data_IF_309756260220
#
_entry.id   IF_309756260220
#
_cell.length_a   1.000
_cell.length_b   1.000
_cell.length_c   1.000
_cell.angle_alpha   90.00
_cell.angle_beta   90.00
_cell.angle_gamma   90.00
#
_symmetry.space_group_name_H-M   'P 1'
#
loop_
_entity.id
_entity.type
_entity.pdbx_description
1 polymer ?
#
# COMPACT_ATOMS: atom_id res chain seq x y z
N UNK A 1 -38.06 -9.93 57.54
CA UNK A 1 -36.41 -9.92 57.57
C UNK A 1 -36.21 -10.81 56.02
N UNK A 2 -36.03 -10.70 54.89
CA UNK A 2 -35.16 -10.68 54.37
C UNK A 2 -34.44 -12.18 54.12
N UNK A 3 -33.98 -12.94 53.08
CA UNK A 3 -33.16 -12.63 51.93
C UNK A 3 -33.65 -13.46 51.07
N UNK A 4 -33.90 -13.10 50.12
CA UNK A 4 -34.15 -13.77 48.69
C UNK A 4 -33.07 -13.48 48.01
N UNK A 5 -32.10 -14.88 47.96
CA UNK A 5 -30.53 -14.79 46.84
C UNK A 5 -30.98 -14.94 45.21
N UNK A 6 -31.23 -14.02 44.98
CA UNK A 6 -31.27 -13.90 43.79
C UNK A 6 -29.96 -13.97 43.16
N UNK A 7 -30.07 -15.44 42.14
CA UNK A 7 -29.00 -16.00 41.41
C UNK A 7 -29.13 -15.00 40.38
N UNK A 8 -28.20 -14.06 40.19
CA UNK A 8 -28.12 -13.27 38.99
C UNK A 8 -27.02 -13.94 38.11
N UNK A 9 -27.34 -14.34 37.28
CA UNK A 9 -26.70 -15.19 36.26
C UNK A 9 -25.94 -14.23 35.23
N UNK A 10 -24.76 -13.74 35.65
CA UNK A 10 -23.86 -12.88 34.64
C UNK A 10 -24.40 -13.32 33.04
N UNK A 11 -24.96 -12.71 32.45
CA UNK A 11 -24.42 -12.43 31.00
C UNK A 11 -23.97 -11.43 30.62
N UNK A 12 -22.96 -11.23 30.96
CA UNK A 12 -21.40 -10.44 30.34
C UNK A 12 -21.19 -10.32 29.03
N UNK A 13 -21.88 -10.53 28.00
CA UNK A 13 -22.33 -10.26 26.63
C UNK A 13 -20.79 -9.03 26.50
N UNK A 14 -19.84 -9.25 26.71
CA UNK A 14 -18.48 -9.07 26.16
C UNK A 14 -18.62 -8.42 24.18
N UNK A 15 -18.98 -7.50 24.35
CA UNK A 15 -19.13 -6.35 23.33
C UNK A 15 -17.68 -6.67 23.03
N UNK A 16 -17.31 -7.48 22.35
CA UNK A 16 -15.48 -7.88 21.37
C UNK A 16 -16.19 -7.21 20.09
N UNK A 17 -15.76 -5.92 20.14
CA UNK A 17 -15.87 -5.09 18.72
C UNK A 17 -14.44 -5.25 18.54
N UNK A 18 -14.62 -6.25 17.46
CA UNK A 18 -13.39 -6.64 16.97
C UNK A 18 -12.85 -5.05 15.90
N UNK A 19 -11.64 -4.49 16.77
CA UNK A 19 -10.90 -3.46 16.50
C UNK A 19 -10.10 -4.42 15.36
N UNK A 20 -10.80 -4.42 14.26
CA UNK A 20 -10.25 -5.14 13.58
C UNK A 20 -9.24 -4.10 12.73
N UNK A 21 -7.75 -4.58 12.81
CA UNK A 21 -6.83 -3.50 12.46
C UNK A 21 -6.89 -2.85 10.84
N UNK A 22 -7.15 -1.76 10.67
CA UNK A 22 -7.31 -1.56 9.08
C UNK A 22 -6.02 -1.80 8.46
N UNK A 23 -6.14 -2.68 7.65
CA UNK A 23 -4.75 -3.05 6.55
C UNK A 23 -4.07 -2.13 6.22
N UNK A 24 -2.94 -2.29 5.81
CA UNK A 24 -2.14 -0.57 5.27
C UNK A 24 -1.61 -1.21 4.07
N UNK A 25 -2.31 -1.30 2.58
CA UNK A 25 -1.67 -2.53 1.85
C UNK A 25 -0.78 -1.77 0.89
N UNK A 26 -0.46 -0.49 1.45
CA UNK A 26 1.14 0.03 0.76
C UNK A 26 2.01 -0.21 1.25
N UNK A 27 1.82 -0.66 2.39
CA UNK A 27 3.06 -0.74 3.26
C UNK A 27 3.65 -2.73 2.76
N UNK A 28 2.22 -3.17 2.84
CA UNK A 28 2.31 -4.68 2.18
C UNK A 28 3.18 -4.70 1.09
N UNK A 29 2.78 -3.86 -0.21
CA UNK A 29 3.11 -3.85 -1.53
C UNK A 29 4.97 -3.49 -1.15
N UNK A 30 5.02 -2.03 -0.30
CA UNK A 30 6.50 -1.67 -0.10
C UNK A 30 7.56 -2.98 0.08
N UNK A 31 7.11 -3.44 1.28
CA UNK A 31 8.18 -4.36 1.91
C UNK A 31 7.59 -6.03 0.89
N UNK A 32 6.94 -6.20 0.04
CA UNK A 32 7.26 -7.06 -1.35
C UNK A 32 8.44 -6.57 -2.05
N UNK A 33 8.38 -5.09 -2.30
CA UNK A 33 8.73 -4.85 -3.19
C UNK A 33 10.54 -4.38 -3.11
N UNK A 34 10.97 -3.75 -1.37
CA UNK A 34 11.98 -3.74 -1.49
C UNK A 34 13.13 -4.22 -1.58
N UNK A 35 13.10 -5.43 -1.50
CA UNK A 35 14.55 -6.47 -1.67
C UNK A 35 14.30 -6.19 -3.33
N UNK A 36 13.95 -5.75 -4.17
CA UNK A 36 14.06 -6.03 -5.51
C UNK A 36 15.07 -4.64 -5.66
N UNK A 37 14.16 -3.88 -5.48
CA UNK A 37 15.38 -2.76 -5.68
C UNK A 37 16.63 -2.68 -4.76
N UNK A 38 16.52 -2.88 -3.16
CA UNK A 38 17.97 -3.10 -2.45
C UNK A 38 19.06 -3.92 -3.43
N UNK A 39 18.84 -4.85 -4.21
CA UNK A 39 19.65 -5.67 -4.85
C UNK A 39 20.32 -4.87 -6.21
N UNK A 40 19.79 -4.00 -6.41
CA UNK A 40 19.62 -2.80 -8.06
C UNK A 40 20.57 -1.88 -7.82
N UNK A 41 20.87 -1.12 -6.06
CA UNK A 41 21.34 -0.06 -6.35
C UNK A 41 22.22 -0.15 -5.12
N UNK A 42 23.24 0.33 -5.51
CA UNK A 42 24.97 0.45 -4.32
C UNK A 42 24.35 1.79 -3.81
N UNK A 43 23.47 3.11 -4.00
CA UNK A 43 23.58 3.80 -3.62
C UNK A 43 22.31 4.08 -2.17
N UNK A 44 22.02 5.27 -1.50
CA UNK A 44 20.96 5.07 -0.86
C UNK A 44 19.71 5.39 -1.70
N UNK A 45 18.79 4.50 -1.44
CA UNK A 45 17.32 4.43 -2.25
C UNK A 45 16.71 5.98 -1.73
N UNK A 46 16.15 7.02 -2.41
CA UNK A 46 15.22 8.07 -2.10
C UNK A 46 13.64 7.65 -1.87
N UNK A 47 12.93 7.60 -0.73
CA UNK A 47 11.60 7.42 -0.69
C UNK A 47 10.76 8.67 -0.48
N UNK A 48 9.71 8.42 -1.16
CA UNK A 48 8.48 9.69 -1.34
C UNK A 48 7.90 9.65 0.21
N UNK A 49 8.12 10.12 0.94
CA UNK A 49 7.00 9.80 2.72
C UNK A 49 5.82 10.20 2.41
N UNK A 50 5.15 11.25 1.20
CA UNK A 50 3.63 11.04 0.75
C UNK A 50 3.70 9.96 -0.51
N UNK A 51 2.21 9.20 -0.30
CA UNK A 51 1.61 8.68 -0.75
C UNK A 51 1.46 9.49 -1.74
N UNK A 52 1.58 9.08 -3.08
CA UNK A 52 0.92 9.94 -4.30
C UNK A 52 -0.53 9.56 -5.06
N UNK A 53 -1.02 10.51 -5.63
CA UNK A 53 -2.32 10.28 -5.98
C UNK A 53 -2.35 8.94 -7.07
N UNK A 54 -3.08 8.14 -6.71
CA UNK A 54 -3.08 6.66 -7.46
C UNK A 54 -3.30 6.81 -9.23
N UNK A 55 -2.41 6.32 -9.86
CA UNK A 55 -1.82 5.92 -11.00
C UNK A 55 -3.61 6.70 -11.92
N UNK A 56 -3.74 8.27 -12.61
CA UNK A 56 -4.44 8.22 -12.75
C UNK A 56 -4.92 7.58 -14.24
N UNK A 57 -4.04 6.81 -14.52
CA UNK A 57 -4.61 5.86 -15.64
C UNK A 57 -3.66 4.29 -15.14
N UNK A 58 -3.93 3.54 -14.60
CA UNK A 58 -3.68 2.04 -13.90
C UNK A 58 -3.44 1.17 -15.25
N UNK A 59 -3.74 1.84 -17.04
CA UNK A 59 -3.65 1.29 -17.75
C UNK A 59 -1.78 1.38 -18.34
N UNK A 60 -1.26 2.80 -17.84
CA UNK A 60 -0.57 3.54 -18.48
C UNK A 60 0.95 3.07 -18.51
N UNK A 61 1.33 1.99 -17.20
CA UNK A 61 2.26 1.33 -17.33
C UNK A 61 2.04 0.61 -15.97
N UNK A 62 2.53 -0.67 -15.68
CA UNK A 62 3.24 -1.34 -16.95
C UNK A 62 2.03 -2.19 -17.71
N UNK A 63 2.37 -2.53 -18.76
CA UNK A 63 1.34 -3.20 -19.56
C UNK A 63 1.31 -4.60 -19.39
N UNK A 64 1.77 -5.07 -18.56
CA UNK A 64 1.84 -6.96 -18.76
C UNK A 64 0.24 -7.47 -18.35
N UNK A 65 -0.68 -6.32 -17.74
CA UNK A 65 -1.88 -6.93 -17.19
C UNK A 65 -2.59 -6.43 -18.01
N UNK A 66 -3.25 -7.01 -19.49
CA UNK A 66 -3.51 -6.80 -20.85
C UNK A 66 -4.99 -7.08 -20.34
N UNK A 67 -5.62 -7.67 -18.94
CA UNK A 67 -6.65 -8.27 -18.32
C UNK A 67 -7.43 -7.48 -17.27
N UNK A 68 -6.76 -6.48 -16.61
CA UNK A 68 -7.24 -5.60 -15.61
C UNK A 68 -8.42 -4.69 -15.95
N UNK A 69 -9.63 -5.58 -15.88
CA UNK A 69 -11.06 -4.61 -15.85
C UNK A 69 -11.35 -3.99 -14.62
N UNK A 70 -10.64 -3.11 -14.94
CA UNK A 70 -11.42 -1.84 -13.65
C UNK A 70 -12.38 -0.95 -13.77
N UNK A 71 -13.21 -2.05 -12.92
CA UNK A 71 -14.62 -1.28 -12.50
C UNK A 71 -14.09 -0.48 -11.31
N UNK A 72 -14.14 0.87 -11.98
CA UNK A 72 -13.25 2.33 -10.84
C UNK A 72 -14.62 2.16 -9.70
N UNK A 73 -14.71 1.30 -8.68
CA UNK A 73 -15.48 1.15 -7.65
C UNK A 73 -14.50 1.37 -6.34
N UNK A 74 -15.26 2.89 -6.09
CA UNK A 74 -14.73 3.49 -4.97
C UNK A 74 -12.70 3.17 -4.76
N UNK A 75 -11.95 4.01 -5.12
CA UNK A 75 -10.93 4.22 -4.36
C UNK A 75 -10.88 3.64 -2.95
N UNK A 76 -10.17 2.84 -2.93
CA UNK A 76 -10.10 2.29 -0.75
C UNK A 76 -9.85 3.84 -0.06
N UNK A 77 -10.64 4.93 -0.24
CA UNK A 77 -10.86 5.83 0.42
C UNK A 77 -10.09 5.99 2.12
N UNK A 78 -9.28 5.79 2.74
CA UNK A 78 -8.17 5.69 3.54
C UNK A 78 -8.26 7.52 3.59
N UNK A 79 -9.32 8.06 4.51
CA UNK A 79 -8.80 9.69 5.12
C UNK A 79 -7.49 9.69 5.71
N UNK A 80 -6.82 8.86 6.09
CA UNK A 80 -5.57 8.65 6.58
C UNK A 80 -5.01 9.64 6.02
N UNK A 81 -4.30 10.69 7.01
CA UNK A 81 -3.64 11.88 6.15
C UNK A 81 -2.38 11.15 4.95
N UNK A 82 -2.21 11.94 4.26
CA UNK A 82 -1.55 11.83 2.75
C UNK A 82 0.03 11.10 3.25
N UNK A 83 0.65 11.31 4.15
CA UNK A 83 2.05 10.61 4.86
C UNK A 83 1.54 9.39 5.22
N UNK A 84 2.24 8.49 4.76
CA UNK A 84 2.84 6.95 4.99
C UNK A 84 3.69 7.28 6.05
N UNK A 85 2.96 6.79 7.29
CA UNK A 85 3.94 6.65 8.44
C UNK A 85 4.30 5.41 8.17
N UNK A 86 5.74 6.08 8.12
CA UNK A 86 7.29 5.22 8.21
C UNK A 86 7.59 5.11 9.64
N UNK A 87 7.04 4.63 10.40
CA UNK A 87 7.74 4.41 11.88
C UNK A 87 9.05 3.86 12.24
N UNK A 88 8.65 2.84 11.07
CA UNK A 88 9.72 1.64 10.91
C UNK A 88 10.42 1.00 9.96
N UNK A 89 10.73 1.72 8.74
CA UNK A 89 11.69 1.55 7.87
C UNK A 89 13.08 2.12 8.58
N UNK A 90 13.73 1.71 9.45
CA UNK A 90 14.91 1.46 9.93
C UNK A 90 15.80 1.36 8.98
N UNK A 91 16.05 0.74 7.68
CA UNK A 91 16.82 0.39 6.98
C UNK A 91 17.34 1.33 6.24
N UNK A 92 18.92 2.01 6.58
CA UNK A 92 19.44 2.90 6.55
C UNK A 92 20.09 3.10 4.71
N UNK A 93 19.39 1.97 4.00
CA UNK A 93 19.47 2.28 2.78
C UNK A 93 18.60 3.06 1.91
N UNK A 94 17.57 3.50 2.59
CA UNK A 94 16.42 4.41 2.35
C UNK A 94 16.35 5.80 3.03
N UNK A 95 16.52 6.98 1.92
CA UNK A 95 16.41 8.33 2.34
C UNK A 95 15.11 8.49 2.18
N UNK A 96 14.21 8.97 3.00
CA UNK A 96 13.02 9.35 3.43
C UNK A 96 12.86 10.69 3.66
N UNK A 97 12.51 11.48 2.62
CA UNK A 97 12.04 12.69 2.17
C UNK A 97 10.35 13.03 1.40
N UNK A 98 10.18 14.65 2.30
CA UNK A 98 8.53 14.89 1.43
C UNK A 98 8.36 14.98 -0.11
N UNK A 99 9.77 15.66 -0.66
CA UNK A 99 9.41 15.45 -1.98
C UNK A 99 11.11 15.63 -2.26
N UNK A 100 11.29 15.13 -3.73
CA UNK A 100 12.34 15.36 -4.85
C UNK A 100 12.00 16.13 -5.58
N UNK A 101 12.96 17.16 -6.19
CA UNK A 101 12.84 17.72 -7.25
C UNK A 101 14.25 17.13 -8.04
N UNK A 102 13.90 17.12 -9.20
CA UNK A 102 15.07 16.80 -10.22
C UNK A 102 15.64 15.61 -10.13
N UNK A 103 15.55 14.93 -9.25
CA UNK A 103 16.47 13.25 -8.78
C UNK A 103 15.80 12.64 -8.92
N UNK A 104 16.12 11.16 -8.76
CA UNK A 104 16.00 9.89 -8.79
C UNK A 104 15.30 9.02 -7.57
N UNK A 105 14.04 8.65 -7.49
CA UNK A 105 13.15 8.21 -6.03
C UNK A 105 12.17 7.35 -6.27
N UNK A 106 11.99 6.62 -5.58
CA UNK A 106 10.85 5.74 -5.09
C UNK A 106 9.24 6.60 -4.55
N UNK A 107 8.39 6.18 -5.51
CA UNK A 107 6.66 6.70 -4.81
C UNK A 107 5.96 5.53 -4.40
N UNK A 108 5.50 5.30 -3.63
CA UNK A 108 4.27 4.87 -3.78
C UNK A 108 2.71 5.22 -3.94
N UNK A 109 1.94 4.67 -4.81
CA UNK A 109 0.81 5.37 -4.80
C UNK A 109 -0.49 5.02 -3.91
N UNK A 110 -0.93 5.67 -3.42
CA UNK A 110 -2.84 5.07 -2.96
C UNK A 110 -2.95 3.81 -3.42
N UNK A 111 -3.35 2.85 -2.83
CA UNK A 111 -4.33 1.62 -3.07
C UNK A 111 -5.31 1.84 -3.50
N UNK A 112 -5.82 1.13 -4.57
CA UNK A 112 -6.96 1.36 -5.14
C UNK A 112 -7.58 0.04 -5.73
N UNK A 113 -9.25 0.01 -5.39
CA UNK A 113 -9.80 -1.20 -4.90
C UNK A 113 -10.19 -1.33 -6.73
N UNK A 114 -9.80 -2.41 -7.28
CA UNK A 114 -10.13 -3.26 -8.62
C UNK A 114 -11.11 -3.63 -8.99
N UNK A 115 -11.77 -4.40 -7.56
CA UNK A 115 -13.46 -5.16 -7.57
C UNK A 115 -13.60 -5.23 -6.31
N UNK A 116 -14.35 -5.74 -5.72
CA UNK A 116 -14.98 -6.45 -4.50
C UNK A 116 -14.32 -7.27 -3.60
N UNK A 117 -13.13 -8.00 -4.23
CA UNK A 117 -12.00 -8.65 -3.95
C UNK A 117 -10.90 -8.27 -4.25
N UNK A 118 -10.05 -7.80 -4.87
CA UNK A 118 -8.85 -7.05 -5.18
C UNK A 118 -8.82 -5.66 -5.04
N UNK A 119 -7.28 -5.48 -4.68
CA UNK A 119 -6.62 -4.32 -4.28
C UNK A 119 -5.36 -3.78 -4.94
N UNK A 120 -5.51 -2.89 -5.94
CA UNK A 120 -3.96 -2.10 -6.43
C UNK A 120 -2.77 -1.33 -5.86
N UNK A 121 -1.71 -1.79 -5.69
CA UNK A 121 -0.89 -0.75 -5.73
C UNK A 121 0.14 -0.63 -6.17
N UNK A 122 0.54 0.65 -6.72
CA UNK A 122 1.52 1.04 -7.60
C UNK A 122 2.97 1.75 -6.68
N UNK A 123 3.88 0.96 -7.49
CA UNK A 123 5.41 1.77 -6.71
C UNK A 123 5.63 1.84 -8.23
N UNK A 124 6.44 3.49 -8.13
CA UNK A 124 6.95 4.17 -9.29
C UNK A 124 8.79 4.41 -8.59
N UNK A 125 9.50 4.01 -9.52
CA UNK A 125 10.90 4.51 -9.45
C UNK A 125 10.86 5.21 -10.96
N UNK A 126 11.29 6.47 -10.22
CA UNK A 126 11.32 7.48 -11.16
C UNK A 126 13.31 7.69 -11.37
N UNK A 127 13.26 8.27 -12.69
CA UNK A 127 15.05 8.61 -12.79
C UNK A 127 14.46 9.29 -14.36
N UNK A 128 15.95 10.03 -14.33
CA UNK A 128 16.13 11.10 -15.46
C UNK A 128 15.15 11.04 -16.59
N UNK A 129 15.89 9.88 -17.29
CA UNK A 129 15.13 9.43 -18.83
C UNK A 129 14.50 8.37 -18.60
N UNK A 130 13.87 7.62 -17.23
CA UNK A 130 13.33 6.24 -17.47
C UNK A 130 12.35 5.82 -16.26
N UNK A 131 11.67 5.56 -16.46
CA UNK A 131 10.65 4.83 -15.45
C UNK A 131 10.36 3.25 -14.88
N UNK A 132 10.31 3.32 -13.89
CA UNK A 132 9.81 1.38 -13.53
C UNK A 132 8.80 1.67 -12.82
N UNK A 133 7.75 0.98 -13.19
CA UNK A 133 6.58 0.95 -12.41
C UNK A 133 6.22 -0.50 -12.17
N UNK A 134 5.74 -0.94 -11.26
CA UNK A 134 5.27 -2.07 -10.24
C UNK A 134 3.72 -1.64 -10.12
N UNK A 135 3.10 -2.67 -10.60
CA UNK A 135 1.60 -2.86 -10.60
C UNK A 135 1.62 -4.36 -9.09
N UNK A 136 1.39 -3.75 -7.95
CA UNK A 136 1.14 -5.01 -7.33
C UNK A 136 -0.45 -5.37 -6.62
N UNK A 137 -1.10 -6.75 -6.88
CA UNK A 137 -2.11 -7.29 -6.64
C UNK A 137 -2.15 -8.07 -5.54
N UNK A 138 -2.76 -7.76 -4.45
CA UNK A 138 -3.44 -7.88 -3.09
C UNK A 138 -4.91 -7.79 -2.87
N UNK A 139 -5.12 -9.42 -2.30
CA UNK A 139 -6.54 -9.43 -1.51
C UNK A 139 -6.72 -8.61 -0.70
N UNK A 140 -8.42 -8.46 -0.22
CA UNK A 140 -8.81 -8.00 1.21
C UNK A 140 -8.26 -7.89 1.93
N UNK A 141 -6.91 -9.05 2.37
CA UNK A 141 -6.81 -9.65 3.51
C UNK A 141 -5.07 -8.61 3.57
N UNK A 142 -4.74 -8.58 2.53
CA UNK A 142 -3.23 -8.16 2.13
C UNK A 142 -2.36 -9.38 1.50
N UNK A 143 -2.60 -10.28 1.29
CA UNK A 143 -1.95 -11.69 0.08
C UNK A 143 -2.23 -10.91 -0.76
N UNK A 144 -0.14 -11.14 -1.16
CA UNK A 144 0.23 -11.21 -2.87
C UNK A 144 -0.69 -12.05 -3.57
N UNK A 145 -1.05 -11.23 -4.54
CA UNK A 145 -1.64 -12.27 -5.62
C UNK A 145 -1.24 -12.85 -6.86
N UNK A 146 -0.59 -11.61 -7.39
CA UNK A 146 0.30 -11.23 -8.16
C UNK A 146 0.98 -9.69 -8.21
N UNK A 147 2.34 -9.60 -9.38
CA UNK A 147 2.47 -8.60 -9.43
C UNK A 147 3.18 -8.78 -11.03
N UNK A 148 3.69 -7.12 -11.55
CA UNK A 148 4.02 -6.82 -12.99
C UNK A 148 5.07 -6.25 -12.87
N UNK A 149 5.82 -5.60 -13.78
CA UNK A 149 6.79 -4.56 -13.89
C UNK A 149 6.77 -4.18 -15.23
N UNK A 150 7.03 -2.81 -15.19
CA UNK A 150 7.65 -2.23 -16.75
C UNK A 150 7.76 -0.84 -16.69
N UNK A 151 7.39 -0.43 -17.51
CA UNK A 151 7.63 1.59 -17.46
C UNK A 151 8.36 1.77 -19.20
N UNK A 152 8.84 2.84 -19.36
CA UNK A 152 9.10 3.67 -20.22
C UNK A 152 10.60 4.19 -19.90
N UNK A 153 11.13 3.78 -21.15
CA UNK A 153 12.53 4.89 -21.75
C UNK A 153 12.27 5.99 -22.27
N UNK A 154 13.17 7.33 -22.25
CA UNK A 154 12.40 8.52 -23.16
C UNK A 154 13.50 8.61 -23.89
#
# INVERSE_FOLDING_TARGET
>A
MKNVVVKAILILVSYSGYCQEKIFYEKIAFEFYKDSIMNQSKEKIKLQKKLERGAFDPNWFPRCEKEIKIKEIDTVFDNRSNQFELPNLTDNKFKIKNRFRNTEYVCLDKAVLLNKTTVLVNINEVYKHRGIYYHILLDLKGKILRYCKGGYTE
#
